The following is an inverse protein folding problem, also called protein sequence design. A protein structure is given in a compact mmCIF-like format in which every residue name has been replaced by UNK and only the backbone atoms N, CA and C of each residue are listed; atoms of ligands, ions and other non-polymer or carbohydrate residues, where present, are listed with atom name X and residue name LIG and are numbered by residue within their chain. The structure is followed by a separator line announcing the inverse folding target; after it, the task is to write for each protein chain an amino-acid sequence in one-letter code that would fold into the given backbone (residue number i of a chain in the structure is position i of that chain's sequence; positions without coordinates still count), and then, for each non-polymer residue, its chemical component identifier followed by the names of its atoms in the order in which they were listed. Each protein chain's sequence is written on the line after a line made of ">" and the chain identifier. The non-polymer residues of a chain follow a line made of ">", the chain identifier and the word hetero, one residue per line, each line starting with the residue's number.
data_IF_669317489447
#
_entry.id   IF_669317489447
#
_cell.length_a   1.000
_cell.length_b   1.000
_cell.length_c   1.000
_cell.angle_alpha   90.00
_cell.angle_beta   90.00
_cell.angle_gamma   90.00
#
_symmetry.space_group_name_H-M   'P 1'
#
loop_
_entity.id
_entity.type
_entity.pdbx_description
1 polymer ?
#
# COMPACT_ATOMS: atom_id res chain seq x y z
N UNK A 1 26.45 11.68 -10.46
CA UNK A 1 25.32 12.68 -9.20
C UNK A 1 24.39 12.29 -10.34
N UNK A 2 23.69 11.04 -10.20
CA UNK A 2 22.09 10.51 -11.75
C UNK A 2 21.08 11.10 -10.55
N UNK A 3 20.76 12.40 -10.76
CA UNK A 3 19.25 12.89 -10.84
C UNK A 3 18.14 11.81 -11.69
N UNK A 4 17.39 11.16 -10.46
CA UNK A 4 16.28 10.64 -10.95
C UNK A 4 15.62 11.46 -12.45
N UNK A 5 15.94 11.41 -13.33
CA UNK A 5 15.19 12.46 -14.61
C UNK A 5 13.95 11.96 -15.19
N UNK A 6 13.43 10.95 -14.57
CA UNK A 6 11.96 10.39 -15.65
C UNK A 6 10.94 10.17 -14.27
N UNK A 7 10.00 10.98 -14.22
CA UNK A 7 9.33 10.81 -13.07
C UNK A 7 7.78 11.23 -13.93
N UNK A 8 6.71 10.16 -13.56
CA UNK A 8 5.61 9.71 -14.50
C UNK A 8 4.61 9.51 -13.52
N UNK A 9 3.31 10.00 -14.11
CA UNK A 9 2.02 9.39 -13.17
C UNK A 9 1.59 7.37 -13.78
N UNK A 10 0.63 7.10 -12.48
CA UNK A 10 1.18 5.75 -13.05
C UNK A 10 -0.51 5.06 -13.06
N UNK A 11 -1.14 5.00 -13.78
CA UNK A 11 -2.92 3.96 -13.81
C UNK A 11 -2.70 2.27 -13.85
N UNK A 12 -2.40 1.82 -12.81
CA UNK A 12 -2.41 0.24 -12.35
C UNK A 12 -3.78 -0.95 -12.76
N UNK A 13 -3.53 -1.71 -13.91
CA UNK A 13 -4.79 -2.38 -13.93
C UNK A 13 -3.99 -3.88 -13.48
N UNK A 14 -4.72 -4.66 -12.54
CA UNK A 14 -4.27 -6.05 -12.25
C UNK A 14 -5.11 -7.52 -12.37
N UNK A 15 -4.47 -8.28 -13.39
CA UNK A 15 -6.10 -9.46 -13.48
C UNK A 15 -4.98 -10.39 -12.72
N UNK A 16 -5.45 -10.83 -11.50
CA UNK A 16 -5.32 -11.55 -10.18
C UNK A 16 -6.82 -12.90 -10.58
N UNK A 17 -5.87 -14.15 -10.12
CA UNK A 17 -7.01 -15.23 -9.25
C UNK A 17 -7.91 -14.49 -8.37
N UNK A 18 -8.93 -14.96 -8.10
CA UNK A 18 -10.13 -14.16 -7.69
C UNK A 18 -9.70 -14.21 -5.63
N UNK A 19 -9.11 -15.52 -5.66
CA UNK A 19 -9.09 -15.70 -4.18
C UNK A 19 -7.19 -14.67 -3.90
N UNK A 20 -6.96 -14.34 -4.69
CA UNK A 20 -5.54 -13.88 -4.19
C UNK A 20 -5.84 -12.13 -3.93
N UNK A 21 -4.90 -11.76 -2.98
CA UNK A 21 -5.35 -10.27 -2.66
C UNK A 21 -4.18 -9.10 -3.61
N UNK A 22 -4.33 -8.62 -4.23
CA UNK A 22 -3.79 -7.42 -4.72
C UNK A 22 -3.82 -6.21 -4.40
N UNK A 23 -2.28 -5.68 -4.20
CA UNK A 23 -2.17 -4.35 -3.55
C UNK A 23 -1.01 -3.41 -4.56
N UNK A 24 -0.98 -2.37 -4.80
CA UNK A 24 -0.90 -1.40 -5.26
C UNK A 24 -0.63 -0.08 -4.49
N UNK A 25 0.45 1.05 -4.82
CA UNK A 25 0.59 2.07 -4.42
C UNK A 25 -0.89 3.14 -4.06
N UNK A 26 -1.92 3.08 -4.82
CA UNK A 26 -2.93 3.98 -4.78
C UNK A 26 -4.31 3.13 -4.51
N UNK A 27 -5.31 3.57 -3.90
CA UNK A 27 -6.27 2.55 -3.98
C UNK A 27 -7.41 2.25 -5.00
N UNK A 28 -7.82 1.02 -4.35
CA UNK A 28 -8.55 0.26 -5.48
C UNK A 28 -9.74 1.27 -5.72
N UNK A 29 -10.11 1.54 -7.03
CA UNK A 29 -11.24 2.35 -7.58
C UNK A 29 -12.75 1.29 -8.35
N UNK A 30 -12.38 0.25 -8.20
CA UNK A 30 -13.00 -1.00 -8.30
C UNK A 30 -12.77 -2.48 -9.07
N UNK A 31 -13.35 -3.25 -8.97
CA UNK A 31 -12.74 -4.85 -9.30
C UNK A 31 -13.97 -5.30 -10.17
N UNK A 32 -13.80 -6.37 -10.88
CA UNK A 32 -14.56 -6.96 -12.01
C UNK A 32 -14.22 -8.46 -11.68
N UNK A 33 -15.26 -9.36 -11.37
CA UNK A 33 -14.78 -10.65 -10.92
C UNK A 33 -15.20 -11.06 -12.48
N UNK A 34 -14.30 -12.15 -13.02
CA UNK A 34 -14.88 -13.30 -14.01
C UNK A 34 -14.45 -14.29 -14.02
N UNK A 35 -15.27 -15.39 -13.05
CA UNK A 35 -15.06 -16.25 -12.90
C UNK A 35 -13.78 -16.59 -11.47
N UNK A 36 -12.62 -17.41 -11.92
CA UNK A 36 -11.63 -17.54 -11.76
C UNK A 36 -10.63 -16.43 -11.35
N UNK A 37 -11.30 -15.46 -12.71
CA UNK A 37 -10.02 -14.50 -12.24
C UNK A 37 -10.88 -12.98 -11.90
N UNK A 38 -10.40 -11.99 -11.52
CA UNK A 38 -10.59 -10.62 -11.46
C UNK A 38 -9.69 -9.70 -11.63
N UNK A 39 -10.45 -8.51 -11.93
CA UNK A 39 -9.55 -7.27 -12.86
C UNK A 39 -9.75 -6.70 -11.46
N UNK A 40 -8.37 -5.54 -10.65
CA UNK A 40 -8.64 -4.67 -9.57
C UNK A 40 -8.25 -3.63 -10.39
N UNK A 41 -8.57 -2.31 -10.69
CA UNK A 41 -8.75 -1.17 -11.12
C UNK A 41 -7.94 0.04 -9.73
N UNK A 42 -6.90 0.58 -10.17
CA UNK A 42 -6.34 1.59 -8.96
C UNK A 42 -6.52 3.13 -9.42
N UNK A 43 -6.29 3.79 -8.70
CA UNK A 43 -6.12 4.99 -8.97
C UNK A 43 -4.53 5.23 -9.22
N UNK A 44 -5.25 6.70 -10.07
CA UNK A 44 -3.75 7.24 -10.45
C UNK A 44 -2.66 8.13 -9.44
N UNK A 45 -1.65 7.44 -9.93
CA UNK A 45 -0.44 7.40 -8.55
C UNK A 45 -0.27 9.30 -9.00
N UNK A 46 0.25 10.04 -7.56
CA UNK A 46 1.07 11.13 -8.73
C UNK A 46 2.10 11.24 -9.17
N UNK A 47 3.03 12.26 -9.69
CA UNK A 47 4.35 11.96 -10.49
C UNK A 47 5.03 11.78 -9.36
N UNK A 48 5.62 10.71 -9.77
CA UNK A 48 6.49 9.57 -8.84
C UNK A 48 7.83 9.08 -9.98
N UNK A 49 8.99 8.58 -9.33
CA UNK A 49 9.86 7.75 -10.06
C UNK A 49 9.17 6.78 -9.95
N UNK A 50 9.83 5.64 -11.55
CA UNK A 50 9.76 4.46 -11.72
C UNK A 50 9.80 3.60 -10.73
N UNK A 51 10.64 2.86 -9.93
CA UNK A 51 11.49 2.68 -8.75
C UNK A 51 10.30 2.87 -7.56
N UNK A 52 9.50 3.15 -7.63
CA UNK A 52 8.57 3.44 -6.41
C UNK A 52 7.17 2.89 -7.08
N UNK A 53 7.27 2.11 -7.92
CA UNK A 53 6.25 1.49 -8.58
C UNK A 53 6.06 -0.03 -7.85
N UNK A 54 4.96 -0.13 -7.33
CA UNK A 54 4.84 -1.51 -6.21
C UNK A 54 3.91 -1.93 -6.73
N UNK A 55 3.86 -3.23 -6.91
CA UNK A 55 2.57 -4.74 -6.92
C UNK A 55 2.72 -5.67 -6.12
N UNK A 56 1.96 -5.92 -5.20
CA UNK A 56 1.83 -7.36 -4.88
C UNK A 56 0.72 -8.23 -4.57
N UNK A 57 0.93 -9.77 -4.99
CA UNK A 57 -0.39 -10.40 -4.78
C UNK A 57 0.34 -11.87 -4.47
N UNK A 58 -1.18 -11.86 -3.18
CA UNK A 58 -0.98 -12.86 -2.37
C UNK A 58 -2.00 -13.59 -1.78
N UNK A 59 -1.75 -14.37 -0.33
CA UNK A 59 -2.88 -14.14 0.65
C UNK A 59 -2.07 -13.49 1.85
N UNK A 60 -3.00 -12.97 2.25
CA UNK A 60 -2.24 -12.00 3.58
C UNK A 60 -3.81 -11.68 4.46
N UNK A 61 -3.81 -11.31 5.72
CA UNK A 61 -4.50 -11.06 6.26
C UNK A 61 -3.75 -9.46 6.74
N UNK A 62 -4.51 -8.31 7.43
CA UNK A 62 -4.43 -7.18 7.32
C UNK A 62 -5.23 -6.51 9.06
N UNK A 63 -4.12 -5.96 9.52
CA UNK A 63 -4.49 -5.07 10.33
C UNK A 63 -4.81 -3.87 9.95
N UNK A 64 -5.86 -2.99 10.34
CA UNK A 64 -6.36 -1.35 9.53
C UNK A 64 -6.58 -0.44 11.21
N UNK A 65 -6.03 1.08 11.03
CA UNK A 65 -6.57 2.35 11.99
C UNK A 65 -6.46 3.19 10.84
N UNK A 66 -6.59 4.63 11.77
CA UNK A 66 -6.57 5.84 10.65
C UNK A 66 -5.41 6.77 11.88
N UNK A 67 -4.90 7.60 11.05
CA UNK A 67 -4.63 8.50 11.74
C UNK A 67 -5.86 9.83 11.89
N UNK A 68 -5.19 10.98 12.69
CA UNK A 68 -6.04 11.68 12.90
C UNK A 68 -6.86 12.73 11.95
N UNK A 69 -6.10 12.90 10.96
CA UNK A 69 -6.27 13.23 9.72
C UNK A 69 -6.90 12.74 8.74
N UNK A 70 -7.40 11.02 9.31
CA UNK A 70 -8.09 10.34 8.16
C UNK A 70 -7.44 9.51 7.14
N UNK A 71 -5.79 9.53 7.44
CA UNK A 71 -4.93 8.74 6.46
C UNK A 71 -5.25 7.53 7.23
N UNK A 72 -5.38 6.47 6.37
CA UNK A 72 -5.61 4.94 6.49
C UNK A 72 -4.30 4.53 6.40
N UNK A 73 -4.58 3.51 7.63
CA UNK A 73 -2.73 2.76 7.55
C UNK A 73 -2.84 1.32 7.61
N UNK A 74 -2.17 0.11 6.86
CA UNK A 74 -2.62 -1.23 7.35
C UNK A 74 -1.56 -1.70 7.38
N UNK A 75 -1.59 -2.95 7.93
CA UNK A 75 -0.04 -3.77 7.55
C UNK A 75 -0.90 -5.57 7.72
N UNK A 76 -0.15 -5.51 6.32
CA UNK A 76 -0.31 -6.81 5.83
C UNK A 76 0.66 -8.13 6.14
N UNK A 77 0.09 -9.06 6.61
CA UNK A 77 1.18 -10.22 6.81
C UNK A 77 0.23 -10.96 6.34
N UNK A 78 1.30 -12.70 6.42
CA UNK A 78 0.88 -14.06 5.92
C UNK A 78 -0.25 -14.06 7.06
N UNK A 79 -1.10 -15.34 6.11
CA UNK A 79 -2.48 -15.78 6.66
C UNK A 79 -2.19 -16.40 8.48
N UNK A 80 -2.40 -15.98 9.66
CA UNK A 80 -2.52 -16.08 10.83
C UNK A 80 -1.74 -16.03 11.72
N UNK A 81 -0.75 -14.50 10.95
CA UNK A 81 -0.26 -14.07 12.02
C UNK A 81 -0.35 -12.20 12.11
N UNK A 82 -1.65 -12.07 11.82
CA UNK A 82 -1.92 -10.73 12.06
C UNK A 82 -1.62 -10.42 13.39
N UNK A 83 -1.17 -10.56 14.73
CA UNK A 83 -1.13 -10.31 16.05
C UNK A 83 0.56 -9.19 15.95
N UNK A 84 1.41 -9.98 14.70
CA UNK A 84 2.40 -9.59 14.65
C UNK A 84 2.16 -8.48 14.22
N UNK A 85 1.45 -7.76 12.93
CA UNK A 85 1.13 -6.66 12.39
C UNK A 85 0.77 -5.93 13.58
N UNK A 86 -0.04 -6.15 14.70
CA UNK A 86 -0.69 -4.67 15.64
C UNK A 86 0.58 -4.00 16.18
N UNK A 87 1.59 -4.17 16.41
CA UNK A 87 2.37 -2.98 17.28
C UNK A 87 3.13 -2.77 15.93
N UNK A 88 3.46 -2.64 14.58
CA UNK A 88 3.94 -2.01 13.21
C UNK A 88 3.09 -0.98 13.38
N UNK A 89 1.61 -1.08 13.18
CA UNK A 89 0.57 -0.57 12.95
C UNK A 89 0.47 0.31 13.88
N UNK A 90 0.20 0.33 15.32
CA UNK A 90 0.29 1.47 15.71
C UNK A 90 1.26 2.26 16.01
N UNK A 91 2.51 1.74 15.88
CA UNK A 91 3.83 2.69 15.39
C UNK A 91 3.89 3.58 14.73
N UNK A 92 3.12 2.61 13.26
CA UNK A 92 3.10 3.35 12.02
C UNK A 92 2.48 4.50 11.95
N UNK A 93 1.00 4.57 12.47
CA UNK A 93 0.17 5.95 12.78
C UNK A 93 0.86 6.81 13.42
N UNK A 94 1.01 6.40 14.49
CA UNK A 94 2.31 7.71 15.46
C UNK A 94 3.00 8.21 15.19
N UNK A 95 4.30 7.22 14.01
CA UNK A 95 5.15 8.34 13.22
C UNK A 95 4.66 9.07 12.22
N UNK A 96 3.65 8.60 11.45
CA UNK A 96 3.16 9.32 10.35
C UNK A 96 2.13 10.29 11.20
N UNK A 97 1.83 10.79 12.21
CA UNK A 97 1.10 12.07 12.64
C UNK A 97 2.69 12.70 13.18
N UNK A 98 3.51 12.03 13.96
CA UNK A 98 4.61 12.85 14.53
C UNK A 98 5.34 13.95 12.82
N UNK A 99 5.48 12.92 12.38
CA UNK A 99 6.23 13.40 10.56
C UNK A 99 4.93 14.52 10.21
N UNK A 100 3.56 14.37 10.11
CA UNK A 100 3.25 15.38 9.74
C UNK A 100 3.04 16.98 10.57
N UNK A 101 3.38 16.82 12.15
CA UNK A 101 3.47 17.73 13.16
C UNK A 101 5.22 18.60 13.01
N UNK A 102 6.08 17.22 12.58
CA UNK A 102 6.95 17.81 12.74
C UNK A 102 7.87 18.78 10.99
N UNK A 103 7.47 18.01 9.97
CA UNK A 103 7.47 18.73 8.99
C UNK A 103 6.52 19.93 8.69
N UNK A 104 5.45 19.60 9.18
CA UNK A 104 4.56 20.99 9.12
C UNK A 104 3.67 20.81 7.33
N UNK A 105 3.94 19.51 6.94
CA UNK A 105 3.35 18.70 5.45
C UNK A 105 2.74 17.73 5.52
N UNK A 106 1.15 17.70 5.20
CA UNK A 106 0.15 16.30 5.29
C UNK A 106 1.00 15.36 4.68
N UNK A 107 0.63 14.06 4.97
CA UNK A 107 1.00 12.50 4.09
C UNK A 107 -0.02 12.87 3.12
N UNK A 108 0.36 12.79 1.62
CA UNK A 108 -0.13 13.05 0.19
C UNK A 108 -0.76 12.06 -0.15
N UNK A 109 -1.02 10.76 0.02
CA UNK A 109 -1.63 9.55 -0.26
C UNK A 109 -2.50 9.34 0.33
N UNK A 110 -4.16 9.05 0.27
CA UNK A 110 -5.29 8.50 1.11
C UNK A 110 -4.93 7.32 1.56
N UNK A 111 -4.20 6.25 1.58
CA UNK A 111 -3.28 5.27 2.66
C UNK A 111 -2.13 5.28 2.72
N UNK A 112 -1.75 4.25 3.42
CA UNK A 112 -0.60 3.75 3.56
C UNK A 112 -0.61 2.03 4.13
N UNK A 113 0.18 1.15 3.01
CA UNK A 113 0.13 -0.09 2.86
C UNK A 113 1.81 -0.59 3.73
N UNK A 114 1.80 -1.33 4.59
CA UNK A 114 2.90 -2.36 5.06
C UNK A 114 3.01 -3.58 4.70
N UNK A 115 3.88 -4.16 4.55
CA UNK A 115 3.68 -5.14 4.27
C UNK A 115 4.76 -6.80 4.60
N UNK A 116 4.53 -7.02 5.25
CA UNK A 116 5.61 -8.50 5.82
C UNK A 116 5.98 -9.72 4.88
N UNK A 117 6.84 -8.88 3.69
CA UNK A 117 7.62 -10.25 2.71
C UNK A 117 8.28 -11.14 3.42
N UNK A 118 8.45 -12.38 3.95
CA UNK A 118 9.06 -13.49 4.17
C UNK A 118 10.39 -13.41 3.64
N UNK A 119 10.51 -13.41 2.13
CA UNK A 119 12.12 -13.10 1.68
C UNK A 119 12.45 -11.81 0.87
N UNK A 120 12.81 -10.83 1.27
CA UNK A 120 13.06 -9.94 1.04
C UNK A 120 15.09 -9.27 0.94
N UNK A 121 15.29 -9.68 -0.36
CA UNK A 121 16.63 -9.31 -0.15
C UNK A 121 17.49 -8.17 0.88
N UNK A 122 18.54 -8.87 1.52
CA UNK A 122 19.12 -8.12 2.20
C UNK A 122 19.83 -7.24 1.51
#
# INVERSE_FOLDING_TARGET
>A
MCFVLFLATFKITLDVPSELVALSNMPITGEIVDGSTKTVFYQESPVMSTYLVAVVIGLFDYVEDHTSDGIKVRVYTQIGKIHQGKFALHVAVKILELYEGYFGVPYSLPKLDMIAIPDFAF
#
